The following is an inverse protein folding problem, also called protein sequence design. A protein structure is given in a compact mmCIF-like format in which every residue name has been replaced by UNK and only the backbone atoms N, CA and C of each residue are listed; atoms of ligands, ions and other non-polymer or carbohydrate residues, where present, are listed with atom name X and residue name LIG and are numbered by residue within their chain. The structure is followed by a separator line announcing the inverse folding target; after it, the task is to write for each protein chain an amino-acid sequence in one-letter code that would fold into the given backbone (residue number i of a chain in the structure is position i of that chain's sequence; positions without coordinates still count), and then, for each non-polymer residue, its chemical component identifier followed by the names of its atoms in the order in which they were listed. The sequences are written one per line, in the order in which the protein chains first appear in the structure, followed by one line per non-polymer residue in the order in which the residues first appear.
data_IF_174839971984
#
_entry.id   IF_174839971984
#
_cell.length_a   1.000
_cell.length_b   1.000
_cell.length_c   1.000
_cell.angle_alpha   90.00
_cell.angle_beta   90.00
_cell.angle_gamma   90.00
#
_symmetry.space_group_name_H-M   'P 1'
#
loop_
_entity.id
_entity.type
_entity.pdbx_description
1 polymer ?
#
# COMPACT_ATOMS: atom_id res chain seq x y z
N UNK A 1 44.36 -2.52 27.01
CA UNK A 1 44.98 -3.13 25.93
C UNK A 1 43.79 -3.58 25.29
N UNK A 2 43.49 -2.87 24.38
CA UNK A 2 42.45 -3.10 23.02
C UNK A 2 42.61 -4.17 22.32
N UNK A 3 41.56 -4.53 22.10
CA UNK A 3 41.57 -6.02 20.66
C UNK A 3 42.16 -5.69 19.65
N UNK A 4 43.06 -6.33 18.63
CA UNK A 4 43.26 -6.34 17.59
C UNK A 4 41.73 -6.42 16.35
N UNK A 5 41.72 -5.88 15.10
CA UNK A 5 40.19 -5.98 15.03
C UNK A 5 40.06 -7.43 14.56
N UNK A 6 38.63 -7.44 14.57
CA UNK A 6 37.94 -9.05 14.51
C UNK A 6 37.66 -9.56 12.92
N UNK A 7 38.30 -8.61 12.42
CA UNK A 7 37.83 -9.16 10.86
C UNK A 7 39.15 -9.19 9.74
N UNK A 8 39.80 -8.16 10.26
CA UNK A 8 41.60 -8.10 9.28
C UNK A 8 42.74 -8.36 10.40
N UNK A 9 42.48 -8.43 11.69
CA UNK A 9 43.64 -8.72 12.87
C UNK A 9 44.74 -7.69 12.54
N UNK A 10 44.31 -6.79 12.39
CA UNK A 10 45.21 -5.02 12.45
C UNK A 10 45.22 -4.90 14.11
N UNK A 11 46.26 -4.41 14.79
CA UNK A 11 46.15 -3.94 16.25
C UNK A 11 45.87 -2.72 16.15
N UNK A 12 44.80 -2.62 17.25
CA UNK A 12 44.07 -1.30 17.38
C UNK A 12 44.89 -0.22 17.64
N UNK A 13 46.24 0.24 17.60
CA UNK A 13 46.61 1.13 16.84
C UNK A 13 46.62 1.99 15.73
N UNK A 14 46.41 0.88 14.51
CA UNK A 14 45.90 1.33 13.41
C UNK A 14 44.73 1.73 13.31
N UNK A 15 43.72 1.39 14.25
CA UNK A 15 42.36 2.19 13.78
C UNK A 15 41.57 1.79 12.61
N UNK A 16 41.80 0.89 12.14
CA UNK A 16 41.31 0.28 10.53
C UNK A 16 39.34 0.37 10.79
N UNK A 17 38.42 0.73 9.60
CA UNK A 17 37.50 0.53 10.07
C UNK A 17 36.16 -1.04 9.60
N UNK A 18 37.40 -1.60 9.46
CA UNK A 18 36.63 -3.04 9.05
C UNK A 18 35.49 -3.52 9.99
N UNK A 19 35.03 -3.46 10.98
CA UNK A 19 34.64 -3.86 12.40
C UNK A 19 33.33 -2.78 12.09
N UNK A 20 33.53 -1.47 11.87
CA UNK A 20 32.48 -0.26 11.64
C UNK A 20 31.61 -0.31 10.28
N UNK A 21 32.38 -1.06 9.39
CA UNK A 21 31.24 -1.35 8.41
C UNK A 21 30.84 -2.49 8.19
N UNK A 22 31.05 -3.44 8.39
CA UNK A 22 30.62 -4.53 9.14
C UNK A 22 29.32 -4.47 9.89
N UNK A 23 29.73 -3.92 11.02
CA UNK A 23 28.16 -2.97 11.84
C UNK A 23 27.37 -2.67 10.69
N UNK A 24 27.64 -1.43 9.94
CA UNK A 24 26.53 -0.76 9.41
C UNK A 24 26.30 -1.73 7.71
N UNK A 25 26.78 -2.59 7.59
CA UNK A 25 26.27 -3.54 6.99
C UNK A 25 25.05 -4.69 7.49
N UNK A 26 25.43 -5.01 8.69
CA UNK A 26 24.35 -6.07 9.68
C UNK A 26 23.30 -4.71 9.65
N UNK A 27 23.48 -4.11 10.20
CA UNK A 27 21.92 -2.83 10.67
C UNK A 27 21.32 -2.72 8.92
N UNK A 28 21.93 -2.26 8.59
CA UNK A 28 21.08 -2.43 6.95
C UNK A 28 20.50 -4.16 6.82
N UNK A 29 21.43 -4.83 6.56
CA UNK A 29 20.10 -6.02 6.59
C UNK A 29 19.17 -6.56 7.94
N UNK A 30 19.50 -6.19 9.18
CA UNK A 30 18.36 -6.12 10.09
C UNK A 30 17.22 -5.48 9.67
N UNK A 31 17.42 -4.02 9.33
CA UNK A 31 16.00 -3.28 8.68
C UNK A 31 15.49 -3.74 7.54
N UNK A 32 16.02 -4.42 6.74
CA UNK A 32 15.54 -4.38 5.42
C UNK A 32 14.34 -6.23 5.63
N UNK A 33 14.96 -6.83 6.51
CA UNK A 33 14.43 -7.59 7.21
C UNK A 33 12.90 -7.68 8.30
N UNK A 34 13.88 -6.56 9.33
CA UNK A 34 12.37 -6.13 10.26
C UNK A 34 11.56 -4.86 9.74
N UNK A 35 12.19 -4.22 9.14
CA UNK A 35 11.22 -2.94 8.74
C UNK A 35 9.89 -3.12 7.25
N UNK A 36 10.55 -3.87 6.50
CA UNK A 36 10.42 -3.90 5.02
C UNK A 36 8.80 -4.34 5.01
N UNK A 37 8.63 -5.06 5.99
CA UNK A 37 6.81 -5.25 6.45
C UNK A 37 5.78 -4.13 7.01
N UNK A 38 6.86 -3.56 8.17
CA UNK A 38 5.87 -2.48 8.39
C UNK A 38 5.80 -1.20 7.61
N UNK A 39 7.03 -0.96 6.08
CA UNK A 39 6.70 -0.13 5.58
C UNK A 39 5.81 -0.37 4.59
N UNK A 40 5.58 -1.82 4.18
CA UNK A 40 4.55 -2.37 3.24
C UNK A 40 3.29 -1.90 4.13
N UNK A 41 2.69 -2.13 5.10
CA UNK A 41 1.41 -2.06 6.14
C UNK A 41 1.03 -0.76 5.77
N UNK A 42 2.22 0.43 6.02
CA UNK A 42 2.02 1.79 5.78
C UNK A 42 1.89 2.14 4.94
N UNK A 43 2.74 1.52 3.76
CA UNK A 43 2.14 2.49 2.14
C UNK A 43 0.82 1.92 1.86
N UNK A 44 0.43 0.27 2.29
CA UNK A 44 -0.35 -0.10 1.76
C UNK A 44 -1.90 0.71 2.83
N UNK A 45 -1.48 0.98 3.69
CA UNK A 45 -2.94 1.71 4.66
C UNK A 45 -2.88 3.25 3.97
N UNK A 46 -1.55 3.97 3.89
CA UNK A 46 -1.84 5.83 3.46
C UNK A 46 -2.65 5.61 1.95
N UNK A 47 -2.06 4.78 1.05
CA UNK A 47 -2.68 4.76 -0.35
C UNK A 47 -3.89 4.41 -0.20
N UNK A 48 -4.52 3.57 0.66
CA UNK A 48 -5.92 3.35 0.86
C UNK A 48 -6.82 4.38 1.20
N UNK A 49 -6.25 4.60 2.14
CA UNK A 49 -6.99 5.96 2.62
C UNK A 49 -6.93 6.96 1.95
N UNK A 50 -6.22 7.42 0.83
CA UNK A 50 -5.53 9.07 0.35
C UNK A 50 -5.96 7.92 -1.15
N UNK A 51 -6.46 7.11 -1.98
CA UNK A 51 -7.75 7.15 -2.80
C UNK A 51 -9.08 7.03 -2.44
N UNK A 52 -9.19 6.54 -1.23
CA UNK A 52 -10.70 6.74 -0.23
C UNK A 52 -11.28 8.32 -0.77
N UNK A 53 -10.31 9.23 -0.40
CA UNK A 53 -10.49 10.30 0.30
C UNK A 53 -10.55 11.48 -1.12
N UNK A 54 -9.33 11.24 -2.30
CA UNK A 54 -9.21 11.89 -3.67
C UNK A 54 -10.95 11.24 -4.44
N UNK A 55 -11.58 9.85 -4.34
CA UNK A 55 -12.23 9.66 -5.25
C UNK A 55 -13.96 10.50 -3.87
N UNK A 56 -13.79 10.64 -3.05
CA UNK A 56 -14.63 10.97 -2.27
C UNK A 56 -14.82 13.15 -2.53
N UNK A 57 -14.24 13.54 -2.73
CA UNK A 57 -13.72 14.75 -3.10
C UNK A 57 -14.34 14.95 -4.81
N UNK A 58 -13.61 13.98 -5.75
CA UNK A 58 -14.50 13.53 -6.91
C UNK A 58 -15.94 13.44 -6.44
N UNK A 59 -16.32 12.70 -5.99
CA UNK A 59 -17.70 12.58 -6.25
C UNK A 59 -18.26 14.02 -5.59
N UNK A 60 -18.02 15.13 -4.48
CA UNK A 60 -18.84 15.88 -4.30
C UNK A 60 -18.43 16.95 -5.64
N UNK A 61 -17.49 17.21 -6.15
CA UNK A 61 -17.02 17.70 -7.62
C UNK A 61 -18.18 17.65 -8.55
N UNK A 62 -18.11 16.04 -8.87
CA UNK A 62 -19.29 15.44 -9.66
C UNK A 62 -20.41 15.84 -9.87
N UNK A 63 -20.95 15.61 -8.67
CA UNK A 63 -22.58 15.87 -8.14
C UNK A 63 -22.94 17.28 -8.48
N UNK A 64 -22.05 18.19 -7.79
CA UNK A 64 -22.44 19.26 -7.93
C UNK A 64 -22.02 20.15 -9.47
N UNK A 65 -21.62 19.66 -10.26
CA UNK A 65 -21.46 19.33 -11.75
C UNK A 65 -22.67 18.93 -12.38
N UNK A 66 -22.99 17.56 -12.20
CA UNK A 66 -24.35 17.06 -12.71
C UNK A 66 -25.87 18.03 -12.18
N UNK A 67 -26.26 18.70 -11.12
CA UNK A 67 -26.65 19.20 -10.62
C UNK A 67 -26.84 20.37 -11.64
N UNK A 68 -25.71 21.17 -11.43
CA UNK A 68 -25.53 22.43 -12.45
C UNK A 68 -26.04 21.89 -13.84
N UNK A 69 -25.37 20.82 -14.63
CA UNK A 69 -25.98 20.54 -16.10
C UNK A 69 -27.67 19.95 -15.82
N UNK A 70 -28.30 19.72 -14.98
CA UNK A 70 -29.58 19.43 -15.25
C UNK A 70 -30.56 20.57 -15.31
N UNK A 71 -30.16 21.51 -14.30
CA UNK A 71 -30.52 22.80 -14.42
C UNK A 71 -30.10 23.63 -15.88
N UNK A 72 -28.92 23.70 -16.83
CA UNK A 72 -28.85 23.98 -17.95
C UNK A 72 -29.45 23.31 -18.81
N UNK A 73 -29.82 22.17 -18.82
CA UNK A 73 -30.56 20.84 -19.87
C UNK A 73 -32.25 21.62 -19.83
N UNK A 74 -32.66 21.81 -18.11
CA UNK A 74 -33.64 22.60 -18.35
C UNK A 74 -34.05 23.69 -18.41
N UNK A 75 -33.18 24.46 -18.34
CA UNK A 75 -33.36 25.78 -19.40
C UNK A 75 -33.54 25.88 -21.37
N UNK A 76 -32.44 25.54 -21.52
CA UNK A 76 -32.09 24.87 -22.90
C UNK A 76 -33.76 24.42 -23.19
N UNK A 77 -34.10 23.21 -22.84
CA UNK A 77 -35.63 22.56 -23.13
C UNK A 77 -36.45 23.73 -23.08
N UNK A 78 -36.73 24.68 -21.81
CA UNK A 78 -38.12 25.56 -21.38
C UNK A 78 -37.74 26.75 -22.65
N UNK A 79 -36.43 26.96 -23.14
CA UNK A 79 -36.16 28.20 -24.15
C UNK A 79 -36.80 27.40 -25.64
N UNK A 80 -36.39 26.14 -26.01
CA UNK A 80 -36.46 25.59 -26.74
C UNK A 80 -37.93 25.95 -27.41
N UNK A 81 -38.67 24.84 -25.81
CA UNK A 81 -40.47 25.01 -26.26
C UNK A 81 -41.05 26.30 -25.95
N UNK A 82 -40.40 27.75 -25.27
CA UNK A 82 -41.23 29.11 -25.11
C UNK A 82 -41.35 29.59 -27.01
N UNK A 83 -39.88 29.48 -27.40
CA UNK A 83 -40.26 29.93 -28.78
C UNK A 83 -40.12 29.11 -29.59
N UNK A 84 -39.80 28.25 -29.98
CA UNK A 84 -40.04 26.88 -30.78
C UNK A 84 -41.04 26.34 -30.64
N UNK A 85 -41.96 26.05 -29.82
CA UNK A 85 -42.83 24.56 -29.65
C UNK A 85 -42.24 23.57 -29.74
N UNK A 86 -41.08 23.08 -29.63
CA UNK A 86 -40.26 22.59 -30.04
C UNK A 86 -39.25 21.61 -29.20
N UNK A 87 -38.87 20.62 -29.11
CA UNK A 87 -37.47 20.09 -28.55
C UNK A 87 -36.17 21.16 -28.84
N UNK A 88 -35.37 20.74 -27.88
CA UNK A 88 -34.21 21.78 -27.79
C UNK A 88 -33.34 20.91 -29.26
N UNK A 89 -32.85 21.83 -29.81
CA UNK A 89 -32.10 21.02 -30.83
C UNK A 89 -31.01 20.45 -30.65
N UNK A 90 -30.46 19.12 -31.56
CA UNK A 90 -29.72 17.97 -31.47
C UNK A 90 -28.15 18.34 -31.18
N UNK A 91 -27.92 19.26 -31.65
CA UNK A 91 -26.87 20.47 -31.60
C UNK A 91 -25.98 20.83 -30.13
N UNK A 92 -27.51 21.56 -29.49
CA UNK A 92 -27.06 22.09 -28.45
C UNK A 92 -26.98 21.04 -27.39
N UNK A 93 -28.20 20.00 -27.61
CA UNK A 93 -27.91 18.88 -26.42
C UNK A 93 -26.64 18.13 -26.46
N UNK A 94 -25.88 18.05 -27.76
CA UNK A 94 -24.46 17.34 -28.12
C UNK A 94 -23.62 18.25 -27.08
N UNK A 95 -23.54 19.39 -27.54
CA UNK A 95 -22.63 20.78 -27.00
C UNK A 95 -22.66 20.85 -25.04
N UNK A 96 -23.97 20.31 -24.86
CA UNK A 96 -23.89 20.81 -23.36
C UNK A 96 -23.93 19.39 -23.18
N UNK A 97 -23.88 18.26 -23.32
CA UNK A 97 -23.12 16.87 -23.40
C UNK A 97 -21.52 17.01 -22.61
N UNK A 98 -20.97 17.39 -24.10
CA UNK A 98 -19.29 17.29 -24.59
C UNK A 98 -19.29 18.79 -23.14
N UNK A 99 -19.74 19.55 -23.01
CA UNK A 99 -19.50 20.66 -21.71
C UNK A 99 -19.10 20.06 -20.63
N UNK A 100 -20.03 19.14 -20.24
CA UNK A 100 -20.29 18.34 -18.81
C UNK A 100 -19.27 17.29 -18.84
N UNK A 101 -19.12 16.40 -20.12
CA UNK A 101 -18.04 15.62 -19.89
C UNK A 101 -16.47 16.36 -19.86
N UNK A 102 -16.25 17.11 -20.60
CA UNK A 102 -14.70 18.33 -19.95
C UNK A 102 -14.76 18.58 -19.03
N UNK A 103 -15.90 18.89 -18.28
CA UNK A 103 -16.09 19.49 -16.87
C UNK A 103 -15.72 18.27 -15.55
N UNK A 104 -16.03 17.24 -15.96
CA UNK A 104 -16.12 16.09 -15.07
C UNK A 104 -14.56 15.82 -15.38
N UNK A 105 -13.71 15.79 -16.25
CA UNK A 105 -12.57 15.66 -16.37
C UNK A 105 -11.87 16.69 -16.06
N UNK A 106 -11.68 17.70 -15.95
CA UNK A 106 -11.13 18.77 -15.48
C UNK A 106 -11.42 18.34 -13.68
N UNK A 107 -12.12 17.96 -13.31
CA UNK A 107 -12.80 17.62 -11.93
C UNK A 107 -11.94 16.37 -11.46
N UNK A 108 -11.13 15.43 -12.56
CA UNK A 108 -10.99 14.45 -12.15
C UNK A 108 -9.47 14.77 -12.11
N UNK A 109 -8.91 15.30 -12.97
CA UNK A 109 -7.51 16.13 -12.75
C UNK A 109 -7.46 17.11 -12.01
N UNK A 110 -8.07 18.09 -11.36
CA UNK A 110 -8.41 18.63 -9.95
C UNK A 110 -8.17 17.88 -8.97
N UNK A 111 -8.77 16.65 -8.93
CA UNK A 111 -8.71 15.60 -7.97
C UNK A 111 -7.43 14.99 -7.45
N UNK A 112 -6.90 15.00 -8.62
CA UNK A 112 -5.66 13.73 -8.82
C UNK A 112 -4.34 14.68 -8.00
N UNK A 113 -4.73 16.18 -8.39
CA UNK A 113 -3.43 16.41 -8.21
C UNK A 113 -3.14 17.07 -6.77
N UNK A 114 -4.54 16.53 -6.15
CA UNK A 114 -3.80 16.69 -4.60
C UNK A 114 -3.53 15.93 -3.82
N UNK A 115 -2.80 14.69 -4.32
CA UNK A 115 -2.12 13.59 -4.28
C UNK A 115 -1.12 13.71 -3.43
N UNK A 116 -0.28 14.68 -3.23
CA UNK A 116 1.07 15.00 -2.86
C UNK A 116 0.60 15.79 -1.19
N UNK A 117 -0.23 16.67 -1.31
CA UNK A 117 -0.42 17.13 0.27
C UNK A 117 -1.50 15.89 1.07
N UNK A 118 -2.14 14.85 0.11
CA UNK A 118 -3.17 13.87 1.27
C UNK A 118 -2.24 12.93 1.62
N UNK A 119 -1.08 12.61 0.73
CA UNK A 119 -0.11 11.78 1.09
C UNK A 119 0.33 12.40 2.23
N UNK A 120 0.96 13.27 2.36
CA UNK A 120 1.47 13.81 2.90
C UNK A 120 0.88 14.11 4.58
N UNK A 121 -0.21 14.52 4.39
CA UNK A 121 -1.10 14.09 5.77
C UNK A 121 -1.41 12.49 6.13
N UNK A 122 -1.23 11.98 5.30
CA UNK A 122 -1.72 10.75 5.75
C UNK A 122 -0.33 9.79 6.54
N UNK A 123 0.76 10.42 5.79
CA UNK A 123 2.03 9.37 6.32
C UNK A 123 2.01 10.62 7.63
N UNK A 124 2.00 11.71 8.05
CA UNK A 124 2.27 12.70 8.81
C UNK A 124 1.25 11.53 10.23
N UNK A 125 0.52 11.15 9.80
CA UNK A 125 -0.30 10.59 11.33
C UNK A 125 -0.02 8.59 11.66
N UNK A 126 1.28 8.65 10.89
CA UNK A 126 1.88 7.43 11.10
C UNK A 126 2.99 7.59 12.36
N UNK A 127 2.66 7.22 13.51
CA UNK A 127 3.60 7.50 14.65
C UNK A 127 4.23 5.92 14.87
N UNK A 128 5.57 6.40 15.01
CA UNK A 128 6.80 4.77 15.39
C UNK A 128 7.35 5.39 16.71
N UNK A 129 6.95 5.13 17.99
CA UNK A 129 7.51 4.65 18.96
C UNK A 129 8.40 4.38 19.30
N UNK A 130 9.76 4.37 19.93
CA UNK A 130 11.04 3.64 20.24
C UNK A 130 10.59 2.91 21.89
N UNK A 131 10.59 1.85 22.41
CA UNK A 131 11.11 1.48 23.67
C UNK A 131 11.90 2.43 24.67
N UNK A 132 11.82 2.61 26.00
CA UNK A 132 12.70 3.98 26.41
C UNK A 132 13.54 3.09 26.97
N UNK A 133 15.11 3.23 27.11
CA UNK A 133 16.23 2.82 27.43
C UNK A 133 16.23 1.99 28.86
N UNK A 134 15.37 2.72 29.64
CA UNK A 134 14.88 1.90 31.27
C UNK A 134 14.61 0.23 31.39
N UNK A 135 13.71 0.38 30.02
CA UNK A 135 12.77 -1.06 29.84
C UNK A 135 13.53 -2.23 29.57
N UNK A 136 13.16 -3.85 30.65
CA UNK A 136 14.02 -4.33 30.90
C UNK A 136 13.73 -5.13 29.08
N UNK A 137 13.19 -5.26 28.38
CA UNK A 137 13.51 -5.75 27.40
C UNK A 137 14.29 -5.06 26.30
N UNK A 138 15.03 -4.23 26.46
CA UNK A 138 16.45 -2.97 26.06
C UNK A 138 17.57 -3.83 26.86
N UNK A 139 17.47 -4.07 28.15
CA UNK A 139 18.33 -3.92 29.06
C UNK A 139 19.15 -5.70 29.28
N UNK A 140 18.08 -6.23 28.99
CA UNK A 140 18.00 -7.87 29.24
C UNK A 140 17.37 -8.47 28.04
N UNK A 141 17.90 -8.18 26.83
CA UNK A 141 17.39 -8.46 25.43
C UNK A 141 17.53 -10.18 25.19
N UNK A 142 16.46 -10.89 25.11
CA UNK A 142 16.68 -12.46 25.46
C UNK A 142 17.36 -13.55 24.39
N UNK A 143 18.68 -12.82 23.81
CA UNK A 143 19.34 -13.40 23.14
C UNK A 143 20.70 -14.02 23.96
N UNK A 144 20.47 -14.97 24.55
CA UNK A 144 21.21 -16.26 24.56
C UNK A 144 22.32 -16.46 25.71
N UNK A 145 23.35 -15.14 25.49
CA UNK A 145 24.40 -15.25 25.93
C UNK A 145 24.72 -14.11 27.35
N UNK A 146 24.12 -13.02 26.95
CA UNK A 146 24.25 -12.28 28.04
C UNK A 146 22.93 -12.24 29.33
N UNK A 147 22.06 -13.02 29.17
CA UNK A 147 21.20 -13.29 30.10
C UNK A 147 21.61 -13.92 31.43
N UNK A 148 22.34 -15.14 30.94
CA UNK A 148 22.80 -16.46 31.68
C UNK A 148 24.06 -15.88 32.93
N UNK A 149 24.81 -14.54 32.43
CA UNK A 149 25.82 -14.68 33.38
C UNK A 149 25.31 -14.01 34.17
N UNK A 150 24.14 -13.05 34.41
CA UNK A 150 23.53 -12.35 35.67
C UNK A 150 22.94 -13.51 36.67
N UNK A 151 23.26 -15.02 36.21
CA UNK A 151 22.42 -16.23 37.19
C UNK A 151 23.42 -17.26 38.15
N UNK A 152 24.69 -16.92 37.41
CA UNK A 152 26.30 -17.57 38.19
C UNK A 152 26.78 -16.82 38.98
N UNK A 153 26.17 -15.67 39.53
CA UNK A 153 26.52 -14.99 40.55
C UNK A 153 26.07 -15.25 41.79
N UNK A 154 24.83 -16.15 41.93
CA UNK A 154 23.94 -16.66 42.99
C UNK A 154 24.06 -18.24 43.51
N UNK A 155 25.40 -18.75 43.42
CA UNK A 155 25.62 -20.00 43.68
C UNK A 155 27.12 -20.11 43.74
N UNK A 156 27.46 -19.88 45.13
CA UNK A 156 28.19 -19.85 45.96
C UNK A 156 28.19 -20.00 46.86
N UNK A 157 27.99 -21.55 47.68
CA UNK A 157 27.17 -21.37 48.83
C UNK A 157 26.69 -22.68 49.16
N UNK A 158 27.51 -23.52 49.26
CA UNK A 158 27.13 -25.08 49.89
C UNK A 158 25.79 -25.57 50.34
N UNK A 159 25.72 -26.72 49.48
CA UNK A 159 25.09 -27.55 49.38
C UNK A 159 23.70 -27.95 50.78
N UNK A 160 22.67 -29.23 50.17
CA UNK A 160 22.57 -30.28 50.46
C UNK A 160 22.01 -30.97 49.23
N UNK A 161 22.06 -32.49 48.86
CA UNK A 161 21.32 -33.20 47.97
C UNK A 161 19.77 -33.61 48.51
N UNK A 162 19.25 -33.75 47.57
CA UNK A 162 17.45 -34.78 48.18
C UNK A 162 16.58 -33.99 47.95
N UNK A 163 15.80 -33.84 46.79
CA UNK A 163 14.76 -33.65 46.52
C UNK A 163 14.14 -33.84 44.77
N UNK A 164 13.23 -35.07 44.38
CA UNK A 164 12.53 -35.05 43.55
C UNK A 164 10.95 -34.34 43.90
N UNK A 165 10.97 -33.14 43.45
CA UNK A 165 9.56 -32.69 43.34
C UNK A 165 9.08 -32.16 41.99
N UNK A 166 8.20 -33.03 41.46
CA UNK A 166 7.39 -32.69 40.56
C UNK A 166 6.00 -31.91 41.49
N UNK A 167 6.30 -30.43 40.77
CA UNK A 167 4.60 -29.42 41.30
C UNK A 167 4.65 -29.00 40.30
N UNK A 168 3.07 -29.47 39.82
CA UNK A 168 2.30 -28.99 38.91
C UNK A 168 1.42 -27.86 38.96
N UNK A 169 1.20 -26.67 38.81
CA UNK A 169 0.16 -25.54 38.98
C UNK A 169 -1.24 -26.46 38.78
N UNK A 170 -2.09 -25.87 39.76
CA UNK A 170 -3.38 -26.03 39.47
C UNK A 170 -4.18 -25.10 38.57
N UNK A 171 -4.85 -25.63 37.70
CA UNK A 171 -6.14 -24.88 37.12
C UNK A 171 -6.23 -24.55 35.61
N UNK A 172 -6.84 -25.74 35.30
CA UNK A 172 -8.65 -25.08 34.13
C UNK A 172 -8.66 -26.32 33.69
N UNK A 173 -9.86 -26.53 33.81
CA UNK A 173 -11.05 -27.46 34.04
C UNK A 173 -11.87 -27.28 32.59
N UNK A 174 -11.56 -27.60 31.56
CA UNK A 174 -11.87 -27.57 30.15
C UNK A 174 -12.48 -28.84 29.44
N UNK A 175 -12.95 -29.34 28.77
CA UNK A 175 -13.89 -30.27 28.56
C UNK A 175 -13.03 -31.12 26.69
N UNK A 176 -12.95 -32.05 26.47
CA UNK A 176 -12.41 -32.64 25.25
C UNK A 176 -12.79 -32.62 24.15
N UNK A 177 -12.79 -31.37 22.90
CA UNK A 177 -13.72 -31.53 21.76
C UNK A 177 -12.48 -31.00 20.94
N UNK A 178 -12.69 -32.00 20.13
CA UNK A 178 -12.63 -32.19 18.20
C UNK A 178 -11.53 -31.41 17.89
N UNK A 179 -10.53 -32.02 17.04
CA UNK A 179 -9.22 -31.10 16.21
C UNK A 179 -9.93 -31.38 15.25
N UNK A 180 -10.35 -29.89 14.50
CA UNK A 180 -10.10 -29.76 12.93
C UNK A 180 -9.45 -29.13 12.61
N UNK A 181 -8.13 -29.56 11.13
CA UNK A 181 -7.27 -28.50 10.81
C UNK A 181 -8.15 -27.21 10.39
N UNK A 182 -8.08 -26.21 10.30
CA UNK A 182 -7.95 -25.03 9.69
C UNK A 182 -7.18 -24.97 8.56
N UNK A 183 -7.56 -24.35 7.54
CA UNK A 183 -6.94 -24.53 6.10
C UNK A 183 -6.68 -22.38 6.08
N UNK A 184 -5.08 -22.20 5.34
CA UNK A 184 -4.87 -21.32 5.73
C UNK A 184 -5.93 -20.12 4.50
N UNK A 185 -5.65 -18.90 5.04
CA UNK A 185 -6.94 -17.89 3.88
C UNK A 185 -6.06 -17.15 2.65
N UNK A 186 -6.57 -17.94 1.72
CA UNK A 186 -5.99 -17.06 0.37
C UNK A 186 -6.24 -15.48 0.14
N UNK A 187 -4.88 -14.91 -0.41
CA UNK A 187 -4.61 -13.48 -0.82
C UNK A 187 -5.77 -13.60 -1.41
N UNK A 188 -6.31 -12.23 -0.67
CA UNK A 188 -7.37 -11.20 -1.44
C UNK A 188 -6.56 -10.87 -3.12
N UNK A 189 -7.11 -11.06 -4.12
CA UNK A 189 -6.78 -10.27 -5.14
C UNK A 189 -6.91 -8.63 -5.16
N UNK A 190 -5.96 -7.81 -5.52
CA UNK A 190 -5.57 -6.70 -5.39
C UNK A 190 -6.81 -5.68 -6.08
N UNK A 191 -7.73 -4.87 -5.48
CA UNK A 191 -8.55 -4.07 -5.87
C UNK A 191 -8.60 -3.63 -6.83
N UNK A 192 -7.62 -3.94 -8.41
CA UNK A 192 -6.94 -2.70 -9.12
C UNK A 192 -8.44 -1.45 -9.48
N UNK A 193 -8.11 -0.58 -9.57
CA UNK A 193 -8.86 0.57 -9.84
C UNK A 193 -8.91 0.30 -11.04
N UNK A 194 -10.02 0.57 -12.42
CA UNK A 194 -10.83 0.44 -13.48
C UNK A 194 -10.04 1.36 -13.92
N UNK A 195 -9.07 1.38 -14.87
CA UNK A 195 -9.19 2.04 -15.68
C UNK A 195 -9.49 2.39 -17.02
N UNK A 196 -9.65 3.53 -17.41
CA UNK A 196 -10.29 3.45 -18.68
C UNK A 196 -10.35 2.50 -20.22
N UNK A 197 -11.55 2.04 -20.30
CA UNK A 197 -11.76 0.83 -21.35
C UNK A 197 -11.49 1.13 -22.61
N UNK A 198 -10.07 1.27 -22.75
CA UNK A 198 -9.93 1.32 -24.62
C UNK A 198 -10.27 -0.32 -25.13
N UNK A 199 -11.78 0.40 -26.10
CA UNK A 199 -12.46 -0.32 -27.07
C UNK A 199 -11.22 -1.53 -27.39
N UNK A 200 -11.01 -2.45 -27.57
CA UNK A 200 -10.48 -3.16 -28.23
C UNK A 200 -11.25 -3.54 -29.46
N UNK A 201 -10.10 -3.56 -30.71
CA UNK A 201 -10.69 -3.41 -32.17
C UNK A 201 -11.40 -5.17 -32.19
N UNK A 202 -12.46 -5.47 -32.73
CA UNK A 202 -13.15 -6.19 -32.98
C UNK A 202 -12.15 -7.24 -34.13
N UNK A 203 -11.18 -8.03 -33.73
CA UNK A 203 -10.78 -8.93 -35.17
C UNK A 203 -11.58 -10.04 -35.72
N UNK A 204 -13.23 -9.51 -36.26
CA UNK A 204 -13.81 -10.78 -36.56
C UNK A 204 -14.62 -9.98 -37.74
N UNK A 205 -14.09 -8.69 -38.46
CA UNK A 205 -15.47 -8.55 -39.22
C UNK A 205 -14.45 -8.67 -40.71
N UNK A 206 -15.00 -9.51 -41.60
CA UNK A 206 -14.17 -9.87 -42.86
C UNK A 206 -14.62 -8.75 -43.30
N UNK A 207 -14.00 -7.94 -44.35
CA UNK A 207 -13.71 -6.54 -45.43
C UNK A 207 -14.65 -7.54 -46.64
N UNK A 208 -15.65 -6.39 -47.11
CA UNK A 208 -16.63 -6.91 -48.38
C UNK A 208 -15.08 -6.46 -50.05
N UNK A 209 -15.41 -7.39 -50.92
CA UNK A 209 -14.35 -7.48 -51.49
C UNK A 209 -14.81 -6.74 -52.53
N UNK A 210 -13.78 -5.76 -53.18
CA UNK A 210 -13.76 -4.72 -54.01
C UNK A 210 -13.67 -5.02 -55.66
N UNK A 211 -14.24 -4.50 -56.46
CA UNK A 211 -14.49 -4.50 -57.58
C UNK A 211 -13.29 -3.90 -58.27
N UNK A 212 -12.79 -5.09 -59.18
CA UNK A 212 -11.73 -4.60 -59.96
C UNK A 212 -10.84 -3.35 -60.18
N UNK A 213 -9.94 -3.62 -60.28
CA UNK A 213 -8.73 -2.79 -61.16
C UNK A 213 -7.87 -3.74 -62.01
N UNK A 214 -7.82 -3.15 -63.40
CA UNK A 214 -7.27 -3.65 -64.59
C UNK A 214 -5.63 -3.96 -64.41
N UNK A 215 -5.45 -5.17 -65.02
CA UNK A 215 -4.38 -5.33 -65.67
C UNK A 215 -3.42 -4.02 -66.32
N UNK A 216 -2.04 -4.33 -65.91
CA UNK A 216 -1.18 -3.75 -66.54
C UNK A 216 0.47 -4.56 -66.33
N UNK A 217 0.62 -5.17 -68.09
CA UNK A 217 1.81 -5.83 -67.78
C UNK A 217 3.65 -5.01 -67.60
N UNK A 218 4.40 -5.41 -66.81
CA UNK A 218 5.95 -5.29 -66.72
C UNK A 218 6.89 -4.89 -67.78
N UNK A 219 7.36 -3.72 -67.98
CA UNK A 219 8.44 -3.73 -69.48
C UNK A 219 9.84 -4.03 -68.71
N UNK A 220 10.38 -5.20 -70.35
CA UNK A 220 11.71 -5.07 -70.20
C UNK A 220 12.35 -4.28 -70.95
#
# INVERSE_FOLDING_TARGET
MDPDCAICHAPANMACECEAKGLDVAVKQAEDRMMRSIYNEIRSWVRGHAQDYILEYFRLLTDQRKTAHAAHMDRITAHAYHYYHAPPHPTQVAEAQASLKRGIDEDWQASVQRYPEVLEYFFGLVELTLPAEDEPAVKDPPLGSLSNSRKVNRRSGTAPPGASAVVAPPGYRGDPGQMHPQEPPMPRPDRRTPGPQMRRPNFGAIPPPMPGAYNFPPPY
#
